data_IF_256791011825
#
_entry.id   IF_256791011825
#
_cell.length_a   1.000
_cell.length_b   1.000
_cell.length_c   1.000
_cell.angle_alpha   90.00
_cell.angle_beta   90.00
_cell.angle_gamma   90.00
#
_symmetry.space_group_name_H-M   'P 1'
#
loop_
_entity.id
_entity.type
_entity.pdbx_description
1 polymer ?
#
# COMPACT_ATOMS: atom_id res chain seq x y z
N UNK A 1 50.14 54.43 40.21
CA UNK A 1 49.72 54.78 41.97
C UNK A 1 48.36 55.60 41.95
N UNK A 2 47.35 54.82 42.08
CA UNK A 2 47.05 54.42 43.11
C UNK A 2 46.07 56.06 43.71
N UNK A 3 44.91 56.54 44.28
CA UNK A 3 44.12 55.71 45.35
C UNK A 3 42.92 56.56 44.87
N UNK A 4 41.56 55.87 45.00
CA UNK A 4 40.75 55.97 45.90
C UNK A 4 39.72 56.92 46.04
N UNK A 5 38.10 57.09 46.16
CA UNK A 5 37.21 56.18 46.39
C UNK A 5 36.16 57.31 46.97
N UNK A 6 34.88 56.84 46.66
CA UNK A 6 33.28 57.33 47.27
C UNK A 6 32.26 58.22 46.04
N UNK A 7 31.71 57.36 46.04
CA UNK A 7 30.27 57.03 46.44
C UNK A 7 29.40 58.04 45.98
N UNK A 8 28.04 58.15 44.62
CA UNK A 8 27.29 58.53 44.98
C UNK A 8 26.35 57.84 44.70
N UNK A 9 25.37 57.34 45.31
CA UNK A 9 23.95 56.64 44.90
C UNK A 9 22.97 57.12 43.74
N UNK A 10 22.59 56.46 42.92
CA UNK A 10 21.26 56.45 42.61
C UNK A 10 20.25 55.49 42.60
N UNK A 11 19.16 54.99 42.69
CA UNK A 11 18.70 54.09 43.04
C UNK A 11 17.70 54.10 41.70
N UNK A 12 16.61 52.42 41.53
CA UNK A 12 15.86 52.73 40.97
C UNK A 12 16.12 52.43 39.16
N UNK A 13 15.81 50.92 38.71
CA UNK A 13 14.08 50.72 38.81
C UNK A 13 14.09 48.87 37.91
N UNK A 14 13.72 47.98 38.85
CA UNK A 14 13.52 46.65 38.54
C UNK A 14 13.06 45.75 37.46
N UNK A 15 13.74 46.00 36.88
CA UNK A 15 13.28 45.03 35.19
C UNK A 15 12.76 43.45 36.01
N UNK A 16 11.81 43.22 36.29
CA UNK A 16 11.05 41.72 36.27
C UNK A 16 11.19 41.02 34.96
N UNK A 17 12.44 40.30 35.37
CA UNK A 17 12.29 39.05 34.86
C UNK A 17 10.95 37.85 34.73
N UNK A 18 10.08 38.47 33.85
CA UNK A 18 9.00 38.10 34.18
C UNK A 18 9.55 36.42 33.68
N UNK A 19 9.41 35.42 33.94
CA UNK A 19 9.33 33.86 33.82
C UNK A 19 8.38 33.53 32.84
N UNK A 20 8.64 32.88 31.92
CA UNK A 20 7.42 31.90 31.64
C UNK A 20 5.81 31.62 31.28
N UNK A 21 5.71 31.95 29.94
CA UNK A 21 4.53 31.20 29.46
C UNK A 21 5.19 30.31 27.89
N UNK A 22 5.98 30.18 27.39
CA UNK A 22 6.13 29.17 26.42
C UNK A 22 4.75 28.32 25.97
N UNK A 23 4.01 28.84 25.38
CA UNK A 23 2.88 27.97 25.04
C UNK A 23 3.38 26.97 23.73
N UNK A 24 3.85 25.90 24.28
CA UNK A 24 4.17 24.82 23.35
C UNK A 24 3.00 23.90 23.36
N UNK A 25 2.56 24.40 21.89
CA UNK A 25 1.39 23.34 21.23
C UNK A 25 1.89 21.88 21.04
N UNK A 26 2.43 21.15 22.01
CA UNK A 26 2.92 20.29 21.75
C UNK A 26 1.36 19.49 22.26
N UNK A 27 0.45 19.05 21.44
CA UNK A 27 -0.18 17.47 21.56
C UNK A 27 -1.11 17.46 20.31
N UNK A 28 -0.61 16.32 19.76
CA UNK A 28 -1.48 15.64 18.87
C UNK A 28 -0.69 15.56 17.83
N UNK A 29 0.14 15.31 17.78
CA UNK A 29 0.82 13.99 16.94
C UNK A 29 2.05 13.19 16.66
N UNK A 30 2.35 12.41 17.90
CA UNK A 30 3.30 11.71 17.82
C UNK A 30 3.24 10.88 16.71
N UNK A 31 4.13 11.10 15.59
CA UNK A 31 4.19 9.85 14.65
C UNK A 31 4.80 9.05 15.27
N UNK A 32 3.73 7.71 15.90
CA UNK A 32 4.21 6.55 16.71
C UNK A 32 5.45 5.64 15.84
N UNK A 33 6.65 6.02 15.85
CA UNK A 33 8.18 5.39 15.21
C UNK A 33 7.94 4.12 15.84
N UNK A 34 7.85 3.76 14.58
CA UNK A 34 8.27 1.60 14.67
C UNK A 34 9.56 1.65 15.47
N UNK A 35 9.91 0.62 16.84
CA UNK A 35 10.50 0.98 17.40
C UNK A 35 10.90 -0.74 16.58
N UNK A 36 12.52 -0.82 16.81
CA UNK A 36 13.07 -2.20 16.37
C UNK A 36 12.78 -3.48 16.99
N UNK A 37 12.50 -3.34 18.15
CA UNK A 37 11.92 -4.41 18.99
C UNK A 37 10.90 -5.04 18.93
N UNK A 38 9.59 -3.63 18.21
CA UNK A 38 8.38 -4.51 17.77
C UNK A 38 8.72 -5.14 16.52
N UNK A 39 9.71 -4.36 15.49
CA UNK A 39 9.83 -5.61 14.13
C UNK A 39 10.73 -6.84 14.73
N UNK A 40 11.42 -6.82 15.85
CA UNK A 40 12.15 -8.06 15.91
C UNK A 40 10.61 -8.97 16.59
N UNK A 41 10.50 -8.45 17.29
CA UNK A 41 8.78 -8.98 17.96
C UNK A 41 8.35 -9.77 16.81
N UNK A 42 7.62 -8.87 15.91
CA UNK A 42 7.04 -9.65 14.22
C UNK A 42 7.54 -10.43 13.96
N UNK A 43 9.15 -10.40 13.82
CA UNK A 43 9.30 -11.45 12.85
C UNK A 43 10.00 -12.82 13.53
N UNK A 44 9.70 -12.76 15.06
CA UNK A 44 10.46 -13.83 15.87
C UNK A 44 8.83 -14.54 16.39
N UNK A 45 7.86 -14.16 15.88
CA UNK A 45 6.16 -14.39 16.45
C UNK A 45 5.95 -14.94 14.75
N UNK A 46 5.30 -13.95 13.90
CA UNK A 46 4.60 -13.90 12.60
C UNK A 46 5.62 -13.95 11.71
N UNK A 47 6.82 -13.78 11.37
CA UNK A 47 8.09 -14.31 10.45
C UNK A 47 8.02 -15.35 9.59
N UNK A 48 7.50 -16.28 10.29
CA UNK A 48 7.32 -17.39 9.61
C UNK A 48 6.44 -18.12 8.25
N UNK A 49 5.60 -16.99 8.69
CA UNK A 49 4.53 -16.65 7.36
C UNK A 49 4.40 -15.12 6.79
N UNK A 50 4.25 -14.11 7.60
CA UNK A 50 3.89 -13.06 7.19
C UNK A 50 6.05 -12.22 7.36
N UNK A 51 5.75 -11.33 6.19
CA UNK A 51 6.94 -10.46 5.82
C UNK A 51 6.58 -8.93 5.76
N UNK A 52 7.52 -8.32 6.40
CA UNK A 52 7.30 -6.54 6.89
C UNK A 52 6.89 -6.55 5.88
N UNK A 53 7.54 -6.54 4.08
CA UNK A 53 7.16 -6.06 3.05
C UNK A 53 6.90 -7.30 2.05
N UNK A 54 6.13 -6.79 0.96
CA UNK A 54 6.57 -7.69 -0.07
C UNK A 54 7.80 -8.27 -0.65
N UNK A 55 7.95 -9.31 -1.25
CA UNK A 55 6.99 -10.56 -1.50
C UNK A 55 6.17 -11.00 -0.48
N UNK A 56 4.99 -11.80 -0.98
CA UNK A 56 4.58 -12.71 0.58
C UNK A 56 5.22 -14.01 0.41
N UNK A 57 5.23 -14.74 1.90
CA UNK A 57 5.31 -15.76 2.19
C UNK A 57 4.34 -17.05 2.15
N UNK A 58 3.87 -17.22 2.99
CA UNK A 58 2.22 -18.14 3.44
C UNK A 58 1.69 -17.48 4.12
N UNK A 59 1.61 -16.14 3.94
CA UNK A 59 0.50 -15.07 4.66
C UNK A 59 1.02 -13.62 3.90
N UNK A 60 0.01 -12.69 4.26
CA UNK A 60 -0.04 -11.34 3.26
C UNK A 60 1.16 -10.26 4.05
N UNK A 61 1.95 -9.49 3.45
CA UNK A 61 3.30 -8.81 3.55
C UNK A 61 1.95 -7.78 5.00
N UNK A 62 2.76 -7.61 6.66
CA UNK A 62 2.72 -6.57 7.31
C UNK A 62 2.33 -4.80 6.68
N UNK A 63 2.92 -4.69 5.78
CA UNK A 63 2.11 -3.76 5.08
C UNK A 63 1.14 -3.76 4.00
N UNK A 64 0.58 -4.75 3.84
CA UNK A 64 -0.42 -4.87 2.85
C UNK A 64 -1.93 -4.97 3.96
N UNK A 65 -1.53 -5.72 5.26
CA UNK A 65 -2.29 -5.63 6.32
C UNK A 65 -2.62 -4.51 6.82
N UNK A 66 -1.55 -3.93 6.91
CA UNK A 66 -1.68 -2.02 7.38
C UNK A 66 -2.56 -1.45 6.90
N UNK A 67 -2.73 -1.36 5.23
CA UNK A 67 -3.59 -0.80 4.06
C UNK A 67 -5.05 -1.08 4.52
N UNK A 68 -5.18 -2.21 4.50
CA UNK A 68 -6.62 -3.16 4.46
C UNK A 68 -6.74 -2.43 5.65
N UNK A 69 -6.44 -2.45 6.86
CA UNK A 69 -6.97 -2.02 8.41
C UNK A 69 -7.27 -0.75 8.02
N UNK A 70 -6.87 0.05 7.78
CA UNK A 70 -6.48 1.90 8.03
C UNK A 70 -7.25 2.17 6.78
N UNK A 71 -8.18 1.53 5.47
CA UNK A 71 -9.27 1.48 5.01
C UNK A 71 -10.40 1.30 5.65
N UNK A 72 -10.14 0.37 6.49
CA UNK A 72 -11.55 -0.13 7.01
C UNK A 72 -11.80 0.27 8.39
N UNK A 73 -10.63 1.14 8.85
CA UNK A 73 -11.18 1.30 10.26
C UNK A 73 -10.42 3.05 10.34
N UNK A 74 -11.79 3.86 11.02
CA UNK A 74 -11.28 5.08 11.35
C UNK A 74 -10.06 5.52 12.38
N UNK A 75 -10.36 4.52 12.95
CA UNK A 75 -9.39 4.47 14.81
C UNK A 75 -8.74 3.99 14.95
N UNK A 76 -7.35 3.98 15.44
CA UNK A 76 -6.34 3.17 15.79
C UNK A 76 -6.64 1.98 16.52
N UNK A 77 -7.31 2.20 17.67
CA UNK A 77 -7.61 1.46 18.84
C UNK A 77 -8.26 -0.03 18.75
N UNK A 78 -9.40 0.25 17.80
CA UNK A 78 -10.54 -0.53 17.11
C UNK A 78 -9.71 -1.04 16.13
N UNK A 79 -8.98 -1.08 15.01
CA UNK A 79 -7.99 -1.25 14.41
C UNK A 79 -7.19 -2.76 15.12
N UNK A 80 -6.55 -1.62 15.99
CA UNK A 80 -5.41 -2.92 16.80
C UNK A 80 -6.04 -4.09 17.45
N UNK A 81 -7.40 -3.67 18.03
CA UNK A 81 -8.22 -4.71 18.61
C UNK A 81 -8.56 -5.54 17.82
N UNK A 82 -9.10 -5.10 16.56
CA UNK A 82 -9.25 -5.90 15.69
C UNK A 82 -8.44 -7.30 14.95
N UNK A 83 -7.49 -6.51 14.87
CA UNK A 83 -6.07 -7.32 14.53
C UNK A 83 -5.67 -8.51 15.53
N UNK A 84 -5.97 -7.65 16.91
CA UNK A 84 -5.49 -8.83 18.11
C UNK A 84 -6.64 -10.09 17.98
N UNK A 85 -8.08 -9.80 17.98
CA UNK A 85 -9.30 -10.54 17.57
C UNK A 85 -8.71 -11.43 16.87
N UNK A 86 -8.38 -10.99 15.52
CA UNK A 86 -8.56 -12.06 14.33
C UNK A 86 -7.45 -12.59 14.15
N UNK A 87 -6.08 -12.75 15.24
CA UNK A 87 -4.94 -13.48 15.20
C UNK A 87 -5.10 -14.61 16.25
N UNK A 88 -6.19 -14.18 17.68
CA UNK A 88 -6.84 -14.78 18.25
C UNK A 88 -7.73 -16.10 18.35
N UNK A 89 -8.62 -15.46 16.53
CA UNK A 89 -10.27 -16.18 16.81
C UNK A 89 -10.32 -16.37 15.08
N UNK A 90 -9.34 -16.82 14.39
CA UNK A 90 -9.41 -16.32 12.93
C UNK A 90 -10.36 -16.96 12.51
N UNK A 91 -11.43 -16.21 11.47
CA UNK A 91 -12.39 -16.98 11.00
C UNK A 91 -12.46 -16.54 9.36
N UNK A 92 -13.72 -17.34 8.28
CA UNK A 92 -13.11 -16.89 6.86
C UNK A 92 -13.80 -15.13 7.08
N UNK A 93 -15.12 -15.32 7.85
CA UNK A 93 -16.30 -14.60 7.76
C UNK A 93 -15.61 -13.38 9.00
N UNK A 94 -14.42 -13.51 9.82
CA UNK A 94 -13.67 -12.37 10.49
C UNK A 94 -13.09 -11.62 9.72
N UNK A 95 -12.45 -12.49 8.64
CA UNK A 95 -11.38 -11.83 7.57
C UNK A 95 -11.77 -10.33 7.29
N UNK A 96 -11.04 -9.75 7.48
CA UNK A 96 -10.84 -8.06 6.17
C UNK A 96 -10.14 -8.50 5.00
N UNK A 97 -9.55 -9.30 4.87
CA UNK A 97 -8.90 -9.64 3.62
C UNK A 97 -9.12 -11.01 2.58
N UNK A 98 -10.82 -11.59 2.41
CA UNK A 98 -11.27 -12.39 2.23
C UNK A 98 -10.02 -13.35 0.99
N UNK A 99 -9.76 -12.68 0.33
CA UNK A 99 -8.74 -12.90 -1.28
C UNK A 99 -7.27 -13.14 -0.48
N UNK A 100 -7.09 -12.83 1.04
CA UNK A 100 -6.12 -13.66 1.48
C UNK A 100 -6.22 -15.08 1.87
N UNK A 101 -7.46 -14.70 2.30
CA UNK A 101 -7.76 -16.20 2.62
C UNK A 101 -7.87 -17.73 1.36
N UNK A 102 -8.29 -16.84 0.37
CA UNK A 102 -8.53 -17.71 -1.08
C UNK A 102 -7.01 -18.12 -1.40
N UNK A 103 -6.09 -17.32 -1.08
CA UNK A 103 -4.61 -17.41 -1.37
C UNK A 103 -4.06 -18.17 -0.37
N UNK A 104 -3.55 -18.05 0.51
CA UNK A 104 -3.23 -18.74 1.51
C UNK A 104 -3.77 -19.42 2.52
N UNK A 105 -4.74 -19.53 2.61
CA UNK A 105 -5.88 -20.35 3.66
C UNK A 105 -5.94 -19.32 5.05
N UNK A 106 -6.77 -20.05 5.51
CA UNK A 106 -7.21 -19.33 6.97
C UNK A 106 -6.42 -19.29 7.84
N UNK A 107 -5.41 -18.28 8.10
CA UNK A 107 -4.77 -17.80 9.05
C UNK A 107 -4.71 -18.89 10.84
N UNK A 108 -3.65 -19.86 10.89
CA UNK A 108 -4.09 -20.38 12.23
C UNK A 108 -4.39 -19.60 13.88
N UNK A 109 -4.80 -20.01 14.17
CA UNK A 109 -5.04 -19.55 16.13
C UNK A 109 -4.18 -19.40 16.86
N UNK A 110 -3.41 -17.70 16.53
CA UNK A 110 -2.01 -17.42 17.56
C UNK A 110 -2.46 -17.32 18.79
N UNK A 111 -1.77 -18.49 19.98
CA UNK A 111 -1.95 -17.81 21.40
C UNK A 111 -0.63 -17.68 21.66
N UNK A 112 -0.09 -16.42 21.63
CA UNK A 112 0.28 -14.91 22.21
C UNK A 112 0.25 -14.89 22.97
N UNK A 113 1.14 -14.14 24.16
CA UNK A 113 0.58 -13.22 24.72
C UNK A 113 0.31 -11.78 24.49
N UNK A 114 -1.65 -11.84 25.06
CA UNK A 114 -1.94 -10.65 24.86
C UNK A 114 -1.55 -9.25 24.77
N UNK A 115 -0.28 -8.83 25.25
CA UNK A 115 0.21 -7.45 25.23
C UNK A 115 1.30 -7.82 23.86
N UNK A 116 2.18 -8.96 23.92
CA UNK A 116 2.82 -9.02 22.58
C UNK A 116 1.80 -8.85 21.73
N UNK A 117 0.75 -9.29 21.22
CA UNK A 117 0.15 -9.20 20.25
C UNK A 117 -0.87 -7.76 19.99
N UNK A 118 -0.96 -7.14 20.99
CA UNK A 118 -1.26 -5.58 20.96
C UNK A 118 0.00 -4.50 20.51
N UNK A 119 1.36 -5.13 20.87
CA UNK A 119 2.61 -4.52 20.39
C UNK A 119 2.78 -4.83 18.67
N UNK A 120 2.77 -6.12 18.51
CA UNK A 120 2.56 -6.42 17.00
C UNK A 120 1.38 -5.93 16.49
N UNK A 121 0.04 -5.25 16.46
CA UNK A 121 -0.86 -4.62 15.95
C UNK A 121 -0.70 -3.52 16.06
N UNK A 122 -0.12 -3.09 16.71
CA UNK A 122 0.62 -1.24 16.84
C UNK A 122 1.46 -1.07 15.95
N UNK A 123 2.52 -2.00 15.89
CA UNK A 123 3.27 -1.53 14.59
C UNK A 123 2.75 -2.13 13.18
N UNK A 124 2.35 -3.33 13.26
CA UNK A 124 1.14 -3.36 11.46
C UNK A 124 0.73 -2.43 11.48
N UNK A 125 -0.26 -1.57 12.91
CA UNK A 125 -0.74 -0.13 12.47
C UNK A 125 0.13 1.24 12.02
N UNK A 126 0.78 1.10 12.48
CA UNK A 126 2.64 2.00 12.16
C UNK A 126 3.53 1.52 11.14
N UNK A 127 3.38 0.57 10.57
CA UNK A 127 3.93 0.05 9.26
C UNK A 127 3.35 1.68 8.19
N UNK A 128 4.41 2.22 8.04
CA UNK A 128 3.54 3.62 7.24
C UNK A 128 3.46 3.47 5.49
N UNK A 129 1.67 3.86 5.64
CA UNK A 129 1.50 4.07 3.84
C UNK A 129 2.96 4.69 3.35
N UNK A 130 3.70 4.11 2.76
CA UNK A 130 4.50 4.91 2.03
C UNK A 130 3.76 5.18 0.94
N UNK A 131 3.53 6.70 1.01
CA UNK A 131 2.18 7.55 -0.02
C UNK A 131 2.33 6.08 -1.20
N UNK A 132 1.25 6.01 -1.70
CA UNK A 132 1.25 5.78 -3.02
C UNK A 132 1.57 6.76 -4.28
N UNK A 133 2.79 7.10 -4.51
CA UNK A 133 2.94 6.33 -5.79
C UNK A 133 2.88 4.60 -5.57
N UNK A 134 2.07 4.17 -6.50
CA UNK A 134 2.65 3.06 -6.90
C UNK A 134 4.29 3.26 -7.12
N UNK A 135 4.71 2.09 -6.55
CA UNK A 135 6.26 2.56 -6.98
C UNK A 135 6.83 3.24 -7.64
N UNK A 136 7.26 4.82 -7.42
CA UNK A 136 7.55 6.01 -8.68
C UNK A 136 7.48 5.39 -9.70
N UNK A 137 6.18 5.52 -10.78
CA UNK A 137 6.45 3.99 -11.91
C UNK A 137 7.46 3.52 -12.24
N UNK A 138 8.63 3.09 -11.74
CA UNK A 138 9.55 2.25 -11.87
C UNK A 138 9.85 3.20 -13.58
N UNK A 139 10.51 4.35 -13.85
CA UNK A 139 10.83 5.20 -14.79
C UNK A 139 10.76 4.04 -16.05
N UNK A 140 10.07 4.01 -16.91
CA UNK A 140 9.25 2.73 -17.46
C UNK A 140 10.52 1.63 -18.31
N UNK A 141 11.21 0.97 -17.91
CA UNK A 141 12.71 0.23 -17.68
C UNK A 141 12.25 -0.05 -18.76
N UNK A 142 11.79 -0.49 -19.80
CA UNK A 142 11.63 -1.04 -21.25
C UNK A 142 10.86 0.33 -22.44
N UNK A 143 10.64 -0.42 -23.17
CA UNK A 143 10.32 0.69 -24.87
C UNK A 143 8.60 -0.01 -24.40
N UNK A 144 8.74 -1.12 -24.31
CA UNK A 144 6.66 -2.01 -24.15
C UNK A 144 6.15 -1.01 -23.08
N UNK A 145 7.10 -0.66 -21.49
CA UNK A 145 6.71 -0.02 -20.53
C UNK A 145 5.80 1.43 -20.97
N UNK A 146 7.01 1.67 -22.08
CA UNK A 146 6.79 3.17 -21.91
C UNK A 146 5.62 3.38 -23.22
N UNK A 147 5.15 2.61 -24.03
CA UNK A 147 4.03 2.48 -25.09
C UNK A 147 2.95 1.97 -24.19
N UNK A 148 2.87 1.53 -23.29
CA UNK A 148 1.85 1.04 -22.42
C UNK A 148 1.33 2.33 -21.71
N UNK A 149 2.31 2.64 -21.18
CA UNK A 149 1.93 3.92 -19.97
C UNK A 149 1.54 5.33 -20.66
N UNK A 150 1.96 5.40 -22.31
CA UNK A 150 1.68 6.63 -23.07
C UNK A 150 0.36 6.51 -23.04
N UNK A 151 -0.45 5.00 -23.76
CA UNK A 151 -1.19 4.65 -24.62
C UNK A 151 -2.49 4.37 -23.69
N UNK A 152 -2.24 3.68 -22.45
CA UNK A 152 -3.06 2.85 -21.58
C UNK A 152 -3.42 3.41 -20.24
N UNK A 153 -1.96 3.94 -19.90
CA UNK A 153 -2.11 4.62 -18.31
C UNK A 153 -2.96 5.54 -18.08
N UNK A 154 -3.63 6.57 -18.95
CA UNK A 154 -4.49 6.91 -18.39
C UNK A 154 -5.64 6.49 -17.97
N UNK A 155 -6.23 5.25 -18.33
CA UNK A 155 -6.84 4.38 -17.18
C UNK A 155 -6.86 3.39 -17.03
N UNK A 156 -5.75 2.48 -17.06
CA UNK A 156 -5.10 1.19 -16.66
C UNK A 156 -4.00 1.69 -15.99
N UNK A 157 -4.10 1.90 -14.82
CA UNK A 157 -3.09 1.91 -14.14
C UNK A 157 -2.04 0.54 -13.69
N UNK A 158 -1.15 0.54 -13.52
CA UNK A 158 -0.66 -0.64 -13.33
C UNK A 158 -0.68 -1.90 -12.18
N UNK A 159 -1.05 -0.84 -11.27
CA UNK A 159 -1.15 -1.46 -9.79
C UNK A 159 -2.18 -1.08 -9.24
N UNK A 160 -3.41 -1.67 -8.05
CA UNK A 160 -4.32 -1.22 -7.38
C UNK A 160 -4.30 -0.17 -6.85
N UNK A 161 -4.79 1.17 -6.69
CA UNK A 161 -6.34 0.64 -7.09
C UNK A 161 -6.42 1.27 -8.20
N UNK A 162 -8.15 1.23 -8.89
CA UNK A 162 -8.33 1.11 -10.32
C UNK A 162 -8.37 2.19 -10.54
N UNK A 163 -8.19 2.96 -11.89
CA UNK A 163 -8.71 4.73 -11.70
C UNK A 163 -9.91 4.13 -12.97
N UNK A 164 -10.34 4.67 -14.03
CA UNK A 164 -11.09 4.76 -15.40
C UNK A 164 -11.28 3.05 -16.29
N UNK A 165 -10.08 2.71 -15.71
CA UNK A 165 -10.37 1.02 -15.97
C UNK A 165 -9.37 0.14 -15.13
N UNK A 166 -9.83 -1.24 -15.17
CA UNK A 166 -9.03 -2.34 -14.53
C UNK A 166 -7.41 -2.22 -14.57
N UNK A 167 -6.90 -2.29 -13.21
CA UNK A 167 -5.50 -2.07 -13.17
C UNK A 167 -4.61 -3.17 -13.91
N UNK A 168 -3.87 -2.93 -14.94
CA UNK A 168 -3.12 -3.73 -15.35
C UNK A 168 -2.37 -5.20 -15.30
N UNK A 169 -2.08 -4.85 -14.22
CA UNK A 169 -2.03 -6.87 -13.51
C UNK A 169 -2.90 -7.32 -13.38
N UNK A 170 -4.19 -6.51 -12.85
CA UNK A 170 -5.54 -7.77 -13.38
C UNK A 170 -6.23 -8.16 -14.50
N UNK A 171 -5.92 -7.79 -15.26
CA UNK A 171 -5.83 -7.39 -17.06
C UNK A 171 -4.84 -8.42 -17.15
N UNK A 172 -3.40 -8.15 -17.26
CA UNK A 172 -2.57 -9.65 -17.18
C UNK A 172 -2.83 -10.93 -16.80
N UNK A 173 -3.07 -11.05 -14.97
CA UNK A 173 -3.52 -12.12 -14.84
C UNK A 173 -4.77 -12.83 -15.68
N UNK A 174 -6.09 -12.01 -15.64
CA UNK A 174 -7.18 -13.08 -16.19
C UNK A 174 -6.86 -13.46 -17.50
N UNK A 175 -5.95 -12.39 -18.53
CA UNK A 175 -5.79 -12.95 -19.74
C UNK A 175 -4.73 -14.05 -20.03
N UNK A 176 -3.79 -13.94 -19.14
CA UNK A 176 -2.70 -14.83 -18.87
C UNK A 176 -2.95 -16.24 -18.60
N UNK A 177 -3.89 -16.07 -17.48
CA UNK A 177 -4.63 -17.61 -17.18
C UNK A 177 -5.30 -18.24 -18.21
N UNK A 178 -6.38 -17.17 -18.99
CA UNK A 178 -7.36 -18.04 -20.50
C UNK A 178 -6.34 -18.34 -21.48
N UNK A 179 -5.23 -17.60 -21.67
CA UNK A 179 -4.02 -17.88 -22.59
C UNK A 179 -2.70 -18.09 -22.01
N UNK A 180 -2.12 -18.59 -21.57
CA UNK A 180 -1.06 -19.49 -21.52
C UNK A 180 0.19 -19.12 -21.91
N UNK A 181 -0.18 -19.32 -23.18
CA UNK A 181 1.01 -19.26 -24.54
C UNK A 181 1.15 -17.72 -25.19
N UNK A 182 2.28 -16.79 -25.39
CA UNK A 182 1.86 -15.68 -25.38
C UNK A 182 1.62 -15.40 -26.58
N UNK A 183 1.64 -15.80 -28.32
CA UNK A 183 1.11 -15.48 -29.59
C UNK A 183 -0.88 -15.47 -28.92
N UNK A 184 -1.49 -16.82 -28.53
CA UNK A 184 -2.79 -16.22 -28.11
C UNK A 184 -3.47 -15.14 -26.98
N UNK A 185 -2.62 -14.84 -26.12
CA UNK A 185 -2.78 -13.96 -25.48
C UNK A 185 -2.71 -12.68 -25.79
N UNK A 186 -1.29 -12.17 -26.84
CA UNK A 186 -1.38 -11.04 -27.77
C UNK A 186 -2.43 -11.05 -28.93
N UNK A 187 -3.00 -12.03 -29.49
CA UNK A 187 -4.29 -12.28 -30.21
C UNK A 187 -5.35 -11.65 -29.16
N UNK A 188 -5.41 -12.21 -28.49
CA UNK A 188 -6.96 -12.09 -27.59
C UNK A 188 -6.92 -10.72 -27.13
N UNK A 189 -6.11 -10.19 -26.42
CA UNK A 189 -5.64 -8.65 -26.10
C UNK A 189 -6.01 -7.59 -27.43
N UNK A 190 -5.44 -8.11 -28.93
CA UNK A 190 -5.17 -7.64 -29.73
C UNK A 190 -7.16 -7.21 -30.76
N UNK A 191 -7.69 -8.84 -30.33
CA UNK A 191 -9.36 -8.96 -30.36
C UNK A 191 -10.06 -7.81 -29.71
N UNK A 192 -9.53 -8.02 -28.20
CA UNK A 192 -10.25 -7.14 -27.26
C UNK A 192 -10.46 -5.82 -27.27
N UNK A 193 -9.09 -5.51 -28.05
CA UNK A 193 -9.21 -3.66 -27.87
C UNK A 193 -9.49 -3.23 -29.07
N UNK A 194 -9.70 -4.27 -30.73
CA UNK A 194 -10.28 -3.81 -31.96
C UNK A 194 -11.60 -3.65 -31.60
N UNK A 195 -12.25 -4.43 -30.82
CA UNK A 195 -14.03 -4.26 -30.75
C UNK A 195 -14.24 -4.93 -28.78
N UNK A 196 -14.10 -3.84 -28.27
CA UNK A 196 -14.45 -3.76 -26.95
C UNK A 196 -15.52 -3.73 -26.62
N UNK A 197 -16.69 -3.59 -27.30
CA UNK A 197 -17.95 -3.43 -27.12
C UNK A 197 -18.63 -5.12 -27.60
N UNK A 198 -18.21 -5.61 -28.42
CA UNK A 198 -18.46 -6.71 -29.21
C UNK A 198 -17.85 -8.28 -28.77
N UNK A 199 -16.65 -8.31 -28.34
CA UNK A 199 -15.57 -8.96 -27.62
C UNK A 199 -15.74 -8.91 -25.98
N UNK A 200 -16.22 -9.99 -25.24
CA UNK A 200 -16.50 -9.42 -23.81
C UNK A 200 -14.92 -9.55 -23.09
N UNK A 201 -15.15 -9.00 -21.81
CA UNK A 201 -13.95 -8.94 -21.26
C UNK A 201 -13.52 -10.46 -20.82
N UNK A 202 -12.63 -10.56 -20.43
CA UNK A 202 -12.17 -11.85 -19.80
C UNK A 202 -11.82 -11.46 -18.12
N UNK A 203 -11.94 -10.04 -17.63
CA UNK A 203 -12.18 -9.47 -16.31
C UNK A 203 -13.53 -9.62 -15.80
N UNK A 204 -13.92 -10.20 -14.48
CA UNK A 204 -15.04 -10.75 -14.25
C UNK A 204 -15.36 -9.42 -13.68
N UNK A 205 -17.12 -8.37 -13.93
CA UNK A 205 -17.71 -7.77 -13.53
C UNK A 205 -17.00 -6.22 -14.44
N UNK A 206 -16.08 -6.78 -14.99
CA UNK A 206 -15.32 -5.21 -15.46
C UNK A 206 -16.25 -4.25 -15.96
N UNK A 207 -17.33 -4.64 -16.61
CA UNK A 207 -17.99 -3.54 -17.53
C UNK A 207 -18.65 -3.00 -16.71
N UNK A 208 -19.63 -3.64 -15.50
CA UNK A 208 -20.68 -3.28 -14.44
C UNK A 208 -19.83 -2.30 -13.78
N UNK A 209 -18.68 -2.16 -13.44
CA UNK A 209 -18.09 -1.40 -12.61
C UNK A 209 -17.42 -0.29 -13.08
N UNK A 210 -16.76 -0.42 -14.39
CA UNK A 210 -15.53 0.65 -15.24
C UNK A 210 -16.79 0.74 -16.74
N UNK A 211 -17.59 -0.50 -16.98
CA UNK A 211 -18.04 0.56 -18.22
C UNK A 211 -17.43 -0.22 -19.43
N UNK A 212 -17.93 -0.10 -20.44
CA UNK A 212 -17.41 -0.56 -21.49
C UNK A 212 -16.23 0.01 -22.07
N UNK A 213 -14.82 -0.55 -22.46
CA UNK A 213 -13.85 0.39 -22.77
C UNK A 213 -13.60 1.48 -23.78
N UNK A 214 -13.18 2.24 -23.96
CA UNK A 214 -14.14 2.74 -25.62
C UNK A 214 -13.24 2.32 -26.48
N UNK A 215 -13.95 2.41 -28.03
CA UNK A 215 -12.91 2.52 -28.94
C UNK A 215 -11.81 2.94 -29.39
N UNK A 216 -11.07 2.68 -28.95
CA UNK A 216 -9.44 3.63 -29.11
C UNK A 216 -8.56 3.01 -30.72
N UNK A 217 -8.43 4.00 -31.14
CA UNK A 217 -7.19 3.57 -32.36
C UNK A 217 -5.82 3.66 -32.11
N UNK A 218 -4.86 2.67 -32.25
CA UNK A 218 -3.22 3.11 -31.77
C UNK A 218 -2.63 2.61 -32.93
N UNK A 219 -1.57 2.92 -33.07
CA UNK A 219 -0.32 2.56 -33.97
C UNK A 219 -0.01 1.02 -34.01
N UNK A 220 -0.13 0.32 -34.72
CA UNK A 220 -0.04 -1.22 -34.76
C UNK A 220 1.58 -1.71 -33.90
N UNK A 221 2.83 -1.11 -34.20
CA UNK A 221 3.52 -1.04 -33.16
C UNK A 221 3.86 -0.83 -31.94
N UNK A 222 3.03 0.58 -31.30
CA UNK A 222 2.48 0.71 -30.14
C UNK A 222 1.39 -0.07 -29.45
N UNK A 223 0.80 -0.54 -29.82
CA UNK A 223 -0.63 -1.99 -29.72
C UNK A 223 0.46 -3.00 -29.28
N UNK A 224 1.17 -3.54 -29.94
CA UNK A 224 2.46 -5.08 -29.83
C UNK A 224 2.81 -4.52 -28.53
N UNK A 225 3.63 -3.46 -28.28
CA UNK A 225 4.43 -3.24 -27.48
C UNK A 225 3.69 -3.08 -25.94
N UNK A 226 2.82 -2.62 -26.31
CA UNK A 226 1.75 -2.07 -24.71
C UNK A 226 1.39 -3.45 -24.10
N UNK A 227 0.97 -4.34 -25.12
CA UNK A 227 0.47 -5.98 -25.09
C UNK A 227 1.78 -6.68 -24.51
N UNK A 228 3.16 -6.10 -25.08
CA UNK A 228 3.81 -7.12 -24.87
C UNK A 228 4.04 -7.06 -23.29
N UNK A 229 4.18 -5.88 -22.88
CA UNK A 229 4.26 -5.36 -21.49
C UNK A 229 3.35 -6.38 -20.73
N UNK A 230 1.92 -5.98 -21.19
CA UNK A 230 1.00 -6.84 -20.20
C UNK A 230 1.34 -8.51 -19.99
N UNK A 231 2.42 -8.78 -21.10
CA UNK A 231 2.32 -10.06 -20.93
C UNK A 231 3.64 -10.51 -20.38
N UNK A 232 4.90 -9.41 -20.06
CA UNK A 232 6.14 -9.39 -18.90
C UNK A 232 5.16 -9.36 -17.43
N UNK A 233 4.44 -8.91 -17.11
CA UNK A 233 4.12 -8.27 -15.75
C UNK A 233 2.81 -9.21 -15.30
N UNK A 234 2.38 -10.73 -15.77
CA UNK A 234 1.77 -11.11 -15.34
C UNK A 234 3.28 -12.25 -14.81
N UNK A 235 4.14 -12.38 -14.68
CA UNK A 235 5.65 -12.96 -14.79
C UNK A 235 6.39 -12.44 -13.09
N UNK A 236 5.51 -11.16 -12.08
CA UNK A 236 6.12 -10.75 -11.52
C UNK A 236 5.59 -11.27 -10.45
N UNK A 237 7.03 -12.58 -9.88
CA UNK A 237 6.59 -13.32 -8.57
C UNK A 237 7.10 -12.41 -7.50
#
# INVERSE_FOLDING_TARGET
MLRYRALLSIALVSIGALGMLQCDPSDSTSEERISSADVELFEARCGACHTLEPPPLNGPPARGIAMQYRRSYSDRETAIASIVAFAQNPTAESALMPHAVDRFGLMPRMQFDPEELERIAAMIWAVPDANFPAPEPAAPETADEIAFVRNCGACHRRQPPPLNGPPATAIAFHYGTAYPEQPDFERAIRAFVANPVGTPSLLPDAVDVFGHMPLMQFPDQELAAAIRYLWSAQRIE
#
